data_IF_554668966604
#
_entry.id   IF_554668966604
#
_cell.length_a   1.000
_cell.length_b   1.000
_cell.length_c   1.000
_cell.angle_alpha   90.00
_cell.angle_beta   90.00
_cell.angle_gamma   90.00
#
_symmetry.space_group_name_H-M   'P 1'
#
loop_
_entity.id
_entity.type
_entity.pdbx_description
1 polymer ?
#
# COMPACT_ATOMS: atom_id res chain seq x y z
N UNK A 1 18.92 20.08 -14.02
CA UNK A 1 18.51 19.48 -14.36
C UNK A 1 18.01 18.06 -13.71
N UNK A 2 16.67 18.48 -12.72
CA UNK A 2 16.50 18.04 -11.89
C UNK A 2 15.83 16.36 -12.53
N UNK A 3 15.89 15.40 -12.65
CA UNK A 3 14.78 14.50 -13.26
C UNK A 3 14.47 13.46 -11.57
N UNK A 4 13.18 13.68 -11.57
CA UNK A 4 12.37 13.35 -10.47
C UNK A 4 12.14 11.99 -10.61
N UNK A 5 13.10 11.05 -9.44
CA UNK A 5 12.69 9.31 -9.93
C UNK A 5 11.52 8.99 -10.35
N UNK A 6 10.47 9.85 -9.62
CA UNK A 6 9.36 9.34 -10.64
C UNK A 6 8.82 8.92 -11.68
N UNK A 7 9.48 10.13 -12.82
CA UNK A 7 9.85 10.29 -14.25
C UNK A 7 10.31 8.47 -14.66
N UNK A 8 11.17 8.42 -14.03
CA UNK A 8 12.13 6.70 -14.18
C UNK A 8 10.94 5.45 -13.89
N UNK A 9 9.88 5.62 -13.14
CA UNK A 9 8.94 4.75 -12.75
C UNK A 9 7.80 4.43 -14.22
N UNK A 10 7.30 6.01 -14.71
CA UNK A 10 6.69 6.04 -15.79
C UNK A 10 6.25 5.19 -16.59
N UNK A 11 5.41 4.04 -16.92
CA UNK A 11 4.90 2.82 -17.55
C UNK A 11 5.71 1.78 -17.33
N UNK A 12 6.55 1.67 -16.66
CA UNK A 12 6.84 0.57 -15.84
C UNK A 12 6.21 -0.63 -15.44
N UNK A 13 4.60 -0.62 -15.02
CA UNK A 13 4.02 -1.45 -14.66
C UNK A 13 3.43 -2.28 -15.51
N UNK A 14 3.61 -2.13 -16.65
CA UNK A 14 3.62 -3.76 -17.72
C UNK A 14 4.48 -4.25 -18.37
N UNK A 15 5.75 -3.37 -17.48
CA UNK A 15 6.90 -4.06 -17.82
C UNK A 15 7.59 -5.60 -17.10
N UNK A 16 7.19 -4.78 -15.76
CA UNK A 16 7.22 -5.74 -14.64
C UNK A 16 5.97 -6.44 -13.78
N UNK A 17 4.99 -6.88 -14.29
CA UNK A 17 3.83 -7.03 -13.71
C UNK A 17 3.59 -6.84 -12.46
N UNK A 18 4.49 -8.50 -12.02
CA UNK A 18 4.59 -8.88 -10.62
C UNK A 18 4.79 -8.12 -9.65
N UNK A 19 5.73 -7.20 -10.24
CA UNK A 19 6.66 -6.36 -8.96
C UNK A 19 5.72 -4.88 -9.00
N UNK A 20 5.16 -4.75 -10.08
CA UNK A 20 4.18 -3.27 -9.72
C UNK A 20 2.77 -3.83 -8.96
N UNK A 21 2.29 -5.20 -9.12
CA UNK A 21 0.82 -5.65 -8.66
C UNK A 21 1.21 -5.88 -6.67
N UNK A 22 2.33 -6.27 -6.75
CA UNK A 22 2.51 -6.83 -5.23
C UNK A 22 2.89 -5.20 -4.37
N UNK A 23 3.64 -3.89 -5.18
CA UNK A 23 3.82 -2.27 -4.79
C UNK A 23 2.08 -2.27 -5.01
N UNK A 24 1.30 -2.35 -5.55
CA UNK A 24 0.29 -1.50 -5.26
C UNK A 24 -0.90 -1.98 -4.54
N UNK A 25 -0.57 -3.94 -4.26
CA UNK A 25 -1.19 -4.45 -2.73
C UNK A 25 -0.69 -3.71 -1.48
N UNK A 26 0.67 -3.79 -1.49
CA UNK A 26 1.07 -3.01 -0.14
C UNK A 26 1.05 -1.57 -0.54
N UNK A 27 0.65 -0.84 -1.30
CA UNK A 27 0.02 0.59 -1.00
C UNK A 27 -0.98 0.60 -0.76
N UNK A 28 -1.96 -0.42 -1.12
CA UNK A 28 -3.14 -0.30 -0.69
C UNK A 28 -3.60 -0.44 0.72
N UNK A 29 -2.69 -1.43 1.33
CA UNK A 29 -2.48 -2.01 2.98
C UNK A 29 -2.03 -0.55 3.39
N UNK A 30 -1.30 0.20 2.94
CA UNK A 30 -0.34 1.43 3.49
C UNK A 30 -1.43 2.54 3.87
N UNK A 31 -2.29 2.29 2.56
CA UNK A 31 -3.82 3.24 2.84
C UNK A 31 -4.66 3.07 3.52
N UNK A 32 -4.62 1.85 4.27
CA UNK A 32 -5.65 1.23 4.95
C UNK A 32 -7.08 0.82 4.43
N UNK A 33 -7.10 0.18 2.91
CA UNK A 33 -7.91 -0.21 2.26
C UNK A 33 -8.32 -1.66 2.60
N UNK A 34 -9.74 -1.60 2.98
CA UNK A 34 -10.39 -3.29 3.60
C UNK A 34 -10.15 -4.22 2.14
N UNK A 35 -9.59 -5.30 2.28
CA UNK A 35 -9.36 -5.76 3.51
C UNK A 35 -8.21 -6.12 4.10
N UNK A 36 -7.11 -5.27 3.81
CA UNK A 36 -5.26 -5.35 4.47
C UNK A 36 -5.37 -5.23 5.96
N UNK A 37 -4.35 -5.60 6.08
CA UNK A 37 -3.83 -5.44 7.61
C UNK A 37 -3.80 -3.99 7.90
N UNK A 38 -3.38 -3.20 7.52
CA UNK A 38 -3.37 -1.81 7.45
C UNK A 38 -4.84 -1.13 7.97
N UNK A 39 -5.79 -1.22 7.17
CA UNK A 39 -6.98 -1.07 7.64
C UNK A 39 -7.60 -1.06 9.40
N UNK A 40 -7.27 -2.32 9.47
CA UNK A 40 -7.37 -2.76 10.81
C UNK A 40 -6.68 -2.48 11.97
N UNK A 41 -5.47 -2.37 11.57
CA UNK A 41 -4.86 -1.49 12.89
C UNK A 41 -5.27 -0.18 12.59
N UNK A 42 -5.53 0.22 11.71
CA UNK A 42 -5.86 2.23 11.75
C UNK A 42 -6.85 1.95 12.71
N UNK A 43 -8.18 1.40 12.38
CA UNK A 43 -9.10 1.39 13.00
C UNK A 43 -9.67 1.17 14.23
N UNK A 44 -8.75 -0.17 14.70
CA UNK A 44 -8.66 -0.12 16.04
C UNK A 44 -7.59 1.19 16.66
N UNK A 45 -6.83 1.51 16.45
CA UNK A 45 -6.43 2.87 16.83
C UNK A 45 -7.32 4.12 17.21
N UNK A 46 -7.79 4.08 15.98
CA UNK A 46 -9.20 5.21 16.42
C UNK A 46 -10.43 4.84 16.68
N UNK A 47 -10.74 3.92 16.76
CA UNK A 47 -11.59 3.71 17.79
C UNK A 47 -10.81 3.35 19.57
N UNK A 48 -9.77 3.15 20.09
CA UNK A 48 -9.35 2.97 21.13
C UNK A 48 -9.55 4.26 21.82
N UNK A 49 -8.63 5.43 20.82
CA UNK A 49 -8.59 6.90 20.63
C UNK A 49 -9.80 7.41 20.91
N UNK A 50 -10.54 7.53 20.39
CA UNK A 50 -12.53 8.10 20.87
C UNK A 50 -12.81 7.45 21.78
N UNK A 51 -12.64 5.92 22.39
CA UNK A 51 -12.94 5.46 23.90
C UNK A 51 -12.65 6.28 24.82
N UNK A 52 -11.54 7.23 25.11
CA UNK A 52 -11.29 7.54 25.73
C UNK A 52 -11.92 9.23 25.83
N UNK A 53 -12.90 9.61 25.36
CA UNK A 53 -13.65 10.45 25.33
C UNK A 53 -12.70 11.71 26.49
N UNK A 54 -11.73 11.91 25.69
CA UNK A 54 -10.66 13.09 25.71
C UNK A 54 -10.57 13.70 24.59
N UNK A 55 -10.61 15.15 24.65
CA UNK A 55 -9.98 15.91 23.71
C UNK A 55 -8.73 15.09 22.52
N UNK A 56 -7.87 14.92 23.28
CA UNK A 56 -6.38 14.48 22.55
C UNK A 56 -6.83 13.19 22.27
N UNK A 57 -8.33 12.55 22.36
CA UNK A 57 -7.89 11.24 21.75
C UNK A 57 -8.80 11.34 20.25
N UNK A 58 -9.43 12.57 20.39
CA UNK A 58 -10.42 13.02 18.88
C UNK A 58 -9.35 13.70 18.16
N UNK A 59 -8.20 14.60 18.70
CA UNK A 59 -7.53 14.83 17.54
C UNK A 59 -6.32 14.00 17.23
N UNK A 60 -6.43 12.45 18.21
CA UNK A 60 -5.02 11.46 17.47
C UNK A 60 -6.19 10.54 16.47
N UNK A 61 -7.56 10.43 16.69
CA UNK A 61 -8.42 9.64 15.25
C UNK A 61 -7.91 10.68 14.17
N UNK A 62 -8.16 12.28 14.79
CA UNK A 62 -8.01 12.80 13.13
C UNK A 62 -6.63 13.07 12.60
N UNK A 63 -5.70 13.10 13.29
CA UNK A 63 -4.41 13.08 12.76
C UNK A 63 -4.31 11.21 12.17
N UNK A 64 -4.77 10.09 12.40
CA UNK A 64 -4.89 9.12 11.89
C UNK A 64 -5.14 9.34 10.34
N UNK A 65 -6.64 9.81 10.51
CA UNK A 65 -7.25 10.65 9.04
C UNK A 65 -6.91 10.90 8.14
N UNK A 66 -6.03 12.06 8.88
CA UNK A 66 -5.41 12.84 7.78
C UNK A 66 -3.84 12.28 7.46
N UNK A 67 -3.19 11.70 7.95
CA UNK A 67 -2.27 10.79 7.65
C UNK A 67 -1.98 9.61 6.53
N UNK A 68 -3.47 8.56 6.80
CA UNK A 68 -4.25 7.99 5.73
C UNK A 68 -3.85 8.88 4.34
N UNK A 69 -5.33 9.85 4.39
CA UNK A 69 -5.28 10.56 3.52
C UNK A 69 -4.41 11.28 2.69
N UNK A 70 -3.32 11.66 2.95
CA UNK A 70 -1.99 12.07 2.89
C UNK A 70 -1.33 10.68 1.88
N UNK A 71 -1.17 9.82 2.78
CA UNK A 71 -0.16 8.47 2.04
C UNK A 71 -1.31 7.99 0.81
N UNK A 72 -2.71 8.11 0.53
CA UNK A 72 -2.93 7.48 -0.62
C UNK A 72 -2.96 8.47 -1.67
N UNK A 73 -2.77 9.99 -1.23
CA UNK A 73 -2.28 10.67 -2.29
C UNK A 73 -1.42 10.53 -2.72
N UNK A 74 -0.23 10.07 -1.93
CA UNK A 74 1.21 10.34 -2.79
C UNK A 74 1.40 8.71 -3.28
N UNK A 75 1.24 7.99 -2.51
CA UNK A 75 1.08 6.50 -3.10
C UNK A 75 0.14 6.25 -4.72
N UNK A 76 -1.41 6.85 -4.13
CA UNK A 76 -1.73 6.77 -5.54
C UNK A 76 -0.92 7.56 -6.40
N UNK A 77 -0.49 8.01 -6.88
CA UNK A 77 0.21 8.69 -7.66
C UNK A 77 1.11 7.93 -8.52
N UNK A 78 2.10 7.36 -7.27
CA UNK A 78 3.25 6.70 -8.29
C UNK A 78 2.47 5.57 -8.70
N UNK A 79 1.68 4.71 -8.16
CA UNK A 79 0.91 3.61 -8.91
C UNK A 79 0.14 4.27 -9.75
N UNK A 80 -0.68 4.85 -10.50
CA UNK A 80 -1.29 5.70 -11.74
C UNK A 80 0.12 5.79 -12.78
N UNK A 81 1.54 6.46 -12.09
CA UNK A 81 2.09 7.03 -13.25
C UNK A 81 2.95 5.67 -13.85
N UNK A 82 3.28 4.49 -13.11
CA UNK A 82 3.42 3.19 -13.19
C UNK A 82 2.69 2.79 -14.04
N UNK A 83 0.90 2.64 -14.38
CA UNK A 83 0.30 2.21 -15.04
C UNK A 83 -0.52 3.07 -16.13
N UNK A 84 -0.86 4.48 -16.00
CA UNK A 84 -1.20 5.20 -16.81
C UNK A 84 -0.22 6.02 -17.17
N UNK A 85 0.72 6.12 -17.68
CA UNK A 85 1.86 6.98 -18.36
C UNK A 85 1.52 8.50 -19.27
N UNK A 86 1.42 9.53 -18.82
CA UNK A 86 0.92 10.42 -19.31
C UNK A 86 1.79 10.49 -20.67
N UNK A 87 0.59 10.96 -21.56
CA UNK A 87 0.98 10.64 -23.07
C UNK A 87 2.07 11.29 -23.99
N UNK A 88 2.29 12.62 -23.45
CA UNK A 88 3.20 13.48 -23.62
C UNK A 88 5.09 12.49 -24.04
N UNK A 89 5.21 11.42 -22.88
CA UNK A 89 6.42 10.61 -23.09
C UNK A 89 6.42 9.24 -23.50
N UNK A 90 4.79 8.87 -23.41
CA UNK A 90 4.73 7.22 -23.95
C UNK A 90 5.08 7.12 -25.62
N UNK A 91 5.75 8.04 -26.01
CA UNK A 91 6.26 7.78 -27.79
C UNK A 91 7.34 8.18 -28.29
N UNK A 92 8.37 8.29 -26.63
CA UNK A 92 9.69 8.36 -26.88
C UNK A 92 10.27 7.06 -26.05
N UNK A 93 9.91 6.35 -25.32
CA UNK A 93 9.87 5.39 -24.42
C UNK A 93 9.81 3.97 -25.61
N UNK A 94 10.76 3.71 -26.76
CA UNK A 94 10.93 2.27 -27.16
C UNK A 94 11.60 1.34 -26.44
N UNK A 95 10.66 1.08 -25.69
CA UNK A 95 11.13 0.12 -24.79
C UNK A 95 11.31 -1.37 -25.32
N UNK A 96 12.92 -1.33 -25.17
CA UNK A 96 12.91 -3.04 -26.24
C UNK A 96 12.02 -4.16 -25.52
N UNK A 97 10.89 -5.05 -26.20
CA UNK A 97 10.16 -6.25 -25.76
C UNK A 97 11.16 -7.33 -24.66
N UNK A 98 12.36 -7.08 -25.24
CA UNK A 98 13.55 -7.82 -24.11
C UNK A 98 13.59 -7.34 -22.52
N UNK A 99 13.33 -5.60 -22.32
CA UNK A 99 13.46 -5.86 -21.00
C UNK A 99 12.16 -5.69 -20.42
N UNK A 100 11.40 -6.88 -20.78
CA UNK A 100 9.89 -7.19 -20.30
C UNK A 100 10.00 -8.80 -19.26
N UNK A 101 10.85 -8.25 -18.20
CA UNK A 101 11.50 -9.45 -17.27
C UNK A 101 10.93 -8.57 -15.77
N UNK A 102 10.48 -9.82 -15.42
CA UNK A 102 10.20 -9.57 -13.60
C UNK A 102 11.62 -9.94 -13.01
N UNK A 103 12.22 -9.26 -12.04
CA UNK A 103 13.30 -9.76 -12.07
C UNK A 103 13.08 -11.30 -11.21
N UNK A 104 14.41 -11.96 -10.69
CA UNK A 104 14.32 -13.66 -10.69
C UNK A 104 13.79 -13.77 -9.23
N UNK A 105 13.19 -15.04 -9.42
CA UNK A 105 11.87 -15.75 -8.46
C UNK A 105 12.47 -15.85 -6.80
N UNK A 106 13.77 -15.47 -6.74
CA UNK A 106 14.02 -15.14 -5.46
C UNK A 106 13.89 -14.00 -4.98
N UNK A 107 13.74 -12.52 -5.54
CA UNK A 107 13.50 -11.59 -5.54
C UNK A 107 11.81 -11.17 -5.13
N UNK A 108 11.30 -12.19 -6.04
CA UNK A 108 9.70 -12.34 -5.78
C UNK A 108 9.38 -12.72 -4.56
N UNK A 109 9.88 -13.89 -4.38
CA UNK A 109 9.27 -14.41 -3.36
C UNK A 109 8.82 -14.18 -1.98
N UNK A 110 9.80 -13.10 -1.47
CA UNK A 110 9.18 -12.63 -0.61
C UNK A 110 8.57 -11.51 -0.60
N UNK A 111 8.66 -10.78 -1.66
CA UNK A 111 7.65 -9.87 -2.07
C UNK A 111 6.35 -10.33 -2.02
N UNK A 112 5.75 -10.93 -2.76
CA UNK A 112 4.23 -12.00 -3.25
C UNK A 112 4.44 -12.68 -1.51
N UNK A 113 4.70 -13.14 -0.84
CA UNK A 113 4.49 -13.85 0.56
C UNK A 113 4.56 -12.69 1.57
N UNK A 114 4.75 -11.24 1.43
CA UNK A 114 4.59 -10.32 2.73
C UNK A 114 3.23 -9.93 2.03
N UNK A 115 3.21 -9.78 0.54
CA UNK A 115 1.59 -9.14 0.14
C UNK A 115 0.56 -9.89 0.64
N UNK A 116 0.69 -11.43 0.22
CA UNK A 116 -0.60 -12.22 0.61
C UNK A 116 -0.77 -12.19 2.35
N UNK A 117 0.61 -12.27 3.12
CA UNK A 117 0.50 -11.89 4.36
C UNK A 117 0.23 -11.13 4.83
N UNK A 118 -0.29 -9.82 4.36
CA UNK A 118 -1.58 -9.10 4.74
C UNK A 118 -2.32 -8.81 4.17
N UNK A 119 -2.75 -9.51 3.49
CA UNK A 119 -4.26 -9.83 2.94
C UNK A 119 -4.92 -10.68 3.95
N UNK A 120 -3.80 -11.84 3.99
CA UNK A 120 -4.20 -13.13 5.19
C UNK A 120 -4.74 -12.28 6.92
N UNK A 121 -3.86 -11.49 6.95
CA UNK A 121 -3.72 -10.76 8.60
C UNK A 121 -5.01 -9.83 8.69
N UNK A 122 -5.05 -9.28 7.31
CA UNK A 122 -6.19 -7.77 7.26
C UNK A 122 -7.72 -8.44 7.35
N UNK A 123 -7.58 -9.89 7.14
CA UNK A 123 -8.81 -10.74 7.18
C UNK A 123 -9.50 -11.48 8.50
N UNK A 124 -8.55 -11.91 9.15
CA UNK A 124 -7.81 -12.33 10.43
C UNK A 124 -7.99 -11.46 11.45
N UNK A 125 -8.19 -10.02 11.23
CA UNK A 125 -7.72 -9.47 12.57
C UNK A 125 -8.89 -9.50 13.31
N UNK A 126 -9.68 -9.48 12.78
CA UNK A 126 -11.08 -9.62 13.91
C UNK A 126 -10.80 -10.87 14.81
N UNK A 127 -10.74 -12.21 14.42
CA UNK A 127 -9.91 -13.17 14.90
C UNK A 127 -8.94 -13.17 15.73
N UNK A 128 -7.90 -12.92 15.25
CA UNK A 128 -6.50 -12.44 16.42
C UNK A 128 -7.20 -11.79 17.36
N UNK A 129 -7.75 -10.57 17.37
CA UNK A 129 -8.01 -9.36 17.88
C UNK A 129 -9.14 -10.12 19.16
N UNK A 130 -9.86 -11.20 19.13
CA UNK A 130 -10.66 -11.68 19.46
C UNK A 130 -10.16 -13.02 20.68
N UNK A 131 -9.19 -13.52 19.62
CA UNK A 131 -8.61 -14.53 20.62
C UNK A 131 -7.26 -13.80 21.78
N UNK A 132 -6.48 -12.95 21.85
CA UNK A 132 -6.08 -12.11 22.73
C UNK A 132 -6.41 -11.41 23.43
N UNK A 133 -8.10 -11.05 23.24
CA UNK A 133 -8.85 -10.87 24.45
C UNK A 133 -9.19 -12.12 25.75
N UNK A 134 -9.23 -12.85 24.84
CA UNK A 134 -9.48 -14.72 25.64
C UNK A 134 -9.05 -14.63 26.70
N UNK A 135 -7.23 -14.29 25.78
CA UNK A 135 -6.13 -15.35 26.72
C UNK A 135 -5.80 -13.78 27.39
N UNK A 136 -5.97 -12.55 27.82
CA UNK A 136 -6.03 -11.42 28.91
C UNK A 136 -6.63 -11.51 29.96
N UNK A 137 -8.14 -12.36 29.87
CA UNK A 137 -9.04 -11.88 31.11
C UNK A 137 -9.38 -13.59 31.26
#
# INVERSE_FOLDING_TARGET
>A
MHRDYADEIEGCGPLMPVVFATFTAASLGLMGVPPLAGFSSKWMLATSATALAVPLGYLGAAALAVSAVLTALYLMEIVLLAFFPRQSRALSVKVPRRARRDPGVRMLLPLTVLALASIVLGLGASQVAEGLRALIL
#
